data_IF_869920641889
#
_entry.id   IF_869920641889
#
_cell.length_a   1.000
_cell.length_b   1.000
_cell.length_c   1.000
_cell.angle_alpha   90.00
_cell.angle_beta   90.00
_cell.angle_gamma   90.00
#
_symmetry.space_group_name_H-M   'P 1'
#
loop_
_entity.id
_entity.type
_entity.pdbx_description
1 polymer ?
#
# COMPACT_ATOMS: atom_id res chain seq x y z
N UNK A 1 17.61 12.77 7.82
CA UNK A 1 17.41 11.55 7.74
C UNK A 1 15.83 11.71 6.56
N UNK A 2 15.94 10.92 5.24
CA UNK A 2 14.46 10.90 4.21
C UNK A 2 13.45 10.46 5.30
N UNK A 3 12.26 10.92 5.81
CA UNK A 3 11.11 10.01 6.28
C UNK A 3 10.50 9.08 5.17
N UNK A 4 10.32 7.49 5.11
CA UNK A 4 9.94 6.67 4.38
C UNK A 4 8.75 6.89 4.77
N UNK A 5 7.98 7.49 5.40
CA UNK A 5 6.71 7.42 6.04
C UNK A 5 5.59 8.17 5.03
N UNK A 6 6.61 9.29 4.30
CA UNK A 6 5.64 9.70 3.60
C UNK A 6 5.73 9.97 2.24
N UNK A 7 4.93 9.75 0.77
CA UNK A 7 5.16 10.24 -0.40
C UNK A 7 6.64 10.99 -0.63
N UNK A 8 7.81 10.55 -1.86
CA UNK A 8 7.99 11.50 -2.12
C UNK A 8 7.23 12.50 -2.96
N UNK A 9 7.87 14.34 -2.66
CA UNK A 9 6.66 15.29 -2.65
C UNK A 9 6.15 15.23 -3.83
N UNK A 10 6.68 14.35 -5.03
CA UNK A 10 6.38 14.49 -6.20
C UNK A 10 4.33 13.54 -5.78
N UNK A 11 4.59 12.14 -5.51
CA UNK A 11 3.14 11.69 -5.47
C UNK A 11 2.06 12.33 -4.48
N UNK A 12 2.42 13.58 -3.54
CA UNK A 12 1.81 13.80 -2.72
C UNK A 12 0.65 14.37 -3.32
N UNK A 13 1.21 15.24 -4.44
CA UNK A 13 -0.26 16.38 -5.43
C UNK A 13 -1.27 15.02 -5.77
N UNK A 14 -0.38 13.73 -6.70
CA UNK A 14 -2.09 13.20 -6.85
C UNK A 14 -2.41 12.17 -5.59
N UNK A 15 -1.48 11.95 -4.65
CA UNK A 15 -2.32 11.23 -3.75
C UNK A 15 -3.56 12.21 -2.72
N UNK A 16 -2.95 13.71 -2.43
CA UNK A 16 -4.33 14.49 -2.20
C UNK A 16 -5.50 14.81 -3.19
N UNK A 17 -5.76 14.00 -4.73
CA UNK A 17 -6.47 14.08 -5.12
C UNK A 17 -7.42 13.13 -5.06
N UNK A 18 -6.90 11.80 -4.87
CA UNK A 18 -7.39 10.59 -5.25
C UNK A 18 -8.44 10.69 -4.78
N UNK A 19 -9.15 11.01 -3.22
CA UNK A 19 -10.09 10.44 -2.01
C UNK A 19 -11.25 11.65 -3.27
N UNK A 20 -11.19 12.89 -3.55
CA UNK A 20 -12.01 13.83 -4.49
C UNK A 20 -12.66 12.93 -5.98
N UNK A 21 -11.64 12.63 -6.53
CA UNK A 21 -11.98 12.12 -7.67
C UNK A 21 -12.68 10.76 -7.79
N UNK A 22 -11.89 9.77 -6.87
CA UNK A 22 -12.68 8.71 -6.53
C UNK A 22 -14.24 8.77 -6.53
N UNK A 23 -14.70 9.66 -5.47
CA UNK A 23 -16.12 10.28 -5.01
C UNK A 23 -16.93 10.63 -6.32
N UNK A 24 -16.38 12.11 -7.04
CA UNK A 24 -16.92 12.39 -7.82
C UNK A 24 -16.77 10.91 -9.12
N UNK A 25 -15.94 10.78 -9.39
CA UNK A 25 -16.32 9.85 -11.02
C UNK A 25 -16.65 8.37 -10.82
N UNK A 26 -16.13 7.64 -9.38
CA UNK A 26 -16.57 6.14 -9.28
C UNK A 26 -18.00 6.07 -8.44
N UNK A 27 -17.87 7.24 -7.59
CA UNK A 27 -19.04 6.89 -6.66
C UNK A 27 -20.14 7.26 -6.79
N UNK A 28 -20.18 8.69 -7.99
CA UNK A 28 -21.19 9.61 -8.28
C UNK A 28 -21.77 10.64 -6.95
N UNK A 29 -20.72 11.13 -5.90
CA UNK A 29 -21.00 11.87 -4.94
C UNK A 29 -20.58 13.25 -5.45
N UNK A 30 -20.80 13.92 -6.01
CA UNK A 30 -20.25 15.16 -6.44
C UNK A 30 -20.30 15.87 -5.37
N UNK A 31 -18.77 16.48 -5.20
CA UNK A 31 -18.30 17.62 -4.19
C UNK A 31 -17.02 17.75 -3.78
N UNK A 32 -17.00 18.16 -2.92
CA UNK A 32 -15.26 18.51 -2.38
C UNK A 32 -15.37 17.43 -0.97
N UNK A 33 -14.57 16.54 -0.86
CA UNK A 33 -14.99 15.82 0.96
C UNK A 33 -14.07 16.45 1.61
N UNK A 34 -13.39 17.48 1.11
CA UNK A 34 -12.13 17.90 2.08
C UNK A 34 -11.42 17.15 3.04
N UNK A 35 -11.28 15.37 2.86
CA UNK A 35 -10.83 14.51 2.95
C UNK A 35 -9.58 13.92 2.41
N UNK A 36 -8.56 13.78 4.01
CA UNK A 36 -7.09 13.66 3.57
C UNK A 36 -7.43 11.78 3.54
N UNK A 37 -6.13 11.64 1.93
CA UNK A 37 -6.13 10.23 1.70
C UNK A 37 -5.68 9.31 2.84
N UNK A 38 -5.48 9.63 3.88
CA UNK A 38 -5.49 8.91 5.41
C UNK A 38 -6.31 8.75 6.13
N UNK A 39 -7.18 9.96 6.44
CA UNK A 39 -8.90 10.01 6.86
C UNK A 39 -10.04 9.22 6.30
N UNK A 40 -9.41 9.24 4.68
CA UNK A 40 -10.57 8.78 3.45
C UNK A 40 -11.25 6.81 4.17
N UNK A 41 -12.37 7.18 4.38
CA UNK A 41 -13.16 5.97 4.96
C UNK A 41 -13.07 4.73 3.89
N UNK A 42 -12.93 5.37 2.44
CA UNK A 42 -12.97 4.44 1.12
C UNK A 42 -11.58 3.85 0.84
N UNK A 43 -10.33 4.72 1.21
CA UNK A 43 -8.90 4.41 1.43
C UNK A 43 -8.93 3.34 2.12
N UNK A 44 -7.98 2.05 1.13
CA UNK A 44 -8.29 0.62 1.93
C UNK A 44 -6.50 0.46 2.68
N UNK A 45 -5.86 1.04 1.80
CA UNK A 45 -4.58 1.28 2.24
C UNK A 45 -3.44 1.84 1.68
N UNK A 46 -2.07 2.53 1.90
CA UNK A 46 -1.37 3.10 1.60
C UNK A 46 0.18 2.27 1.12
N UNK A 47 0.50 1.76 0.64
CA UNK A 47 1.76 0.99 0.24
C UNK A 47 2.31 1.48 0.02
N UNK A 48 3.62 0.99 0.43
CA UNK A 48 4.97 1.76 0.26
C UNK A 48 5.52 1.03 -1.11
N UNK A 49 6.04 1.69 -2.02
CA UNK A 49 6.99 0.82 -3.19
C UNK A 49 8.05 -0.05 -2.52
N UNK A 50 8.56 -0.63 -1.50
CA UNK A 50 9.04 -2.29 -1.35
C UNK A 50 10.02 -2.07 -2.33
N UNK A 51 10.74 -1.02 -2.72
CA UNK A 51 11.74 -1.04 -4.04
C UNK A 51 12.68 -2.20 -4.26
N UNK A 52 13.05 -2.45 -2.91
CA UNK A 52 14.58 -3.51 -3.64
C UNK A 52 13.73 -4.74 -3.43
N UNK A 53 12.85 -5.08 -2.90
CA UNK A 53 12.23 -6.80 -2.57
C UNK A 53 11.59 -6.88 -4.27
N UNK A 54 11.31 -5.98 -4.81
CA UNK A 54 10.54 -6.48 -6.03
C UNK A 54 11.33 -7.39 -6.81
N UNK A 55 12.42 -6.96 -7.06
CA UNK A 55 13.50 -7.25 -8.04
C UNK A 55 13.73 -9.34 -7.73
N UNK A 56 13.90 -9.06 -6.30
CA UNK A 56 14.03 -10.42 -5.27
C UNK A 56 13.12 -11.68 -5.71
N UNK A 57 11.58 -11.03 -5.38
CA UNK A 57 10.47 -11.39 -5.62
C UNK A 57 10.39 -12.45 -6.94
N UNK A 58 10.87 -11.22 -8.16
CA UNK A 58 10.87 -11.42 -9.57
C UNK A 58 11.97 -12.82 -9.70
N UNK A 59 13.07 -12.37 -9.02
CA UNK A 59 14.19 -13.90 -9.36
C UNK A 59 13.46 -14.64 -8.98
N UNK A 60 13.69 -14.61 -7.63
CA UNK A 60 13.32 -16.06 -6.77
C UNK A 60 11.70 -16.86 -6.89
N UNK A 61 10.53 -15.74 -8.26
CA UNK A 61 9.03 -16.23 -8.44
C UNK A 61 8.79 -16.58 -6.96
N UNK A 62 8.58 -15.54 -6.58
CA UNK A 62 7.71 -15.78 -5.40
C UNK A 62 6.88 -14.29 -4.84
N UNK A 63 5.78 -14.00 -4.32
CA UNK A 63 5.78 -12.52 -3.47
C UNK A 63 6.66 -12.02 -2.77
N UNK A 64 6.77 -10.96 -2.48
CA UNK A 64 7.74 -10.27 -1.81
C UNK A 64 7.50 -10.50 -0.41
N UNK A 65 6.52 -10.98 0.08
CA UNK A 65 6.37 -11.22 1.45
C UNK A 65 6.38 -12.77 2.07
N UNK A 66 6.95 -13.56 1.01
CA UNK A 66 7.36 -14.70 1.14
C UNK A 66 9.08 -14.64 0.71
N UNK A 67 9.79 -13.85 0.34
CA UNK A 67 10.58 -14.09 0.31
C UNK A 67 12.03 -14.07 1.65
N UNK A 68 13.02 -15.14 1.54
CA UNK A 68 13.41 -15.60 2.41
C UNK A 68 15.07 -14.90 2.90
N UNK A 69 15.25 -15.28 3.14
CA UNK A 69 17.21 -14.94 3.49
C UNK A 69 17.94 -15.79 2.25
N UNK A 70 17.37 -17.04 1.81
CA UNK A 70 18.12 -17.35 0.99
C UNK A 70 17.27 -17.04 -0.64
N UNK A 71 16.71 -16.05 -0.80
CA UNK A 71 16.45 -15.33 -1.83
C UNK A 71 16.79 -14.32 -1.77
N UNK A 72 17.94 -13.70 -1.33
CA UNK A 72 18.63 -12.49 -1.00
C UNK A 72 18.33 -11.56 -0.24
N UNK A 73 17.32 -11.74 0.23
CA UNK A 73 16.17 -10.75 1.29
C UNK A 73 17.11 -10.55 2.68
N UNK A 74 18.25 -10.08 2.76
CA UNK A 74 19.19 -9.64 4.27
C UNK A 74 19.03 -8.78 4.75
N UNK A 75 19.26 -9.16 6.03
CA UNK A 75 19.35 -7.74 7.19
C UNK A 75 17.82 -6.92 6.54
N UNK A 76 18.27 -5.24 6.48
CA UNK A 76 16.99 -4.57 6.04
C UNK A 76 15.74 -5.02 5.42
N UNK A 77 16.31 -5.59 4.77
CA UNK A 77 15.46 -6.57 3.49
C UNK A 77 14.31 -7.31 4.29
N UNK A 78 15.02 -8.11 5.22
CA UNK A 78 13.86 -9.03 6.20
C UNK A 78 13.10 -8.40 6.77
N UNK A 79 13.24 -6.87 7.67
CA UNK A 79 12.48 -6.07 8.25
C UNK A 79 11.21 -5.41 7.12
N UNK A 80 11.95 -5.27 5.81
CA UNK A 80 11.06 -4.99 4.27
C UNK A 80 9.55 -6.27 4.35
N UNK A 81 10.44 -7.18 4.35
CA UNK A 81 9.52 -8.12 3.88
C UNK A 81 8.36 -8.24 4.93
N UNK A 82 8.92 -8.51 6.24
CA UNK A 82 7.99 -8.74 7.02
C UNK A 82 6.65 -7.58 7.54
N UNK A 83 7.10 -6.25 7.10
CA UNK A 83 6.14 -4.83 6.80
C UNK A 83 5.58 -5.11 5.82
N UNK A 84 6.09 -5.44 4.47
CA UNK A 84 5.19 -5.99 3.37
C UNK A 84 4.08 -6.77 3.35
N UNK A 85 4.28 -8.49 4.37
CA UNK A 85 3.46 -9.18 4.83
C UNK A 85 2.38 -8.76 5.92
N UNK A 86 2.68 -7.23 6.88
CA UNK A 86 1.85 -6.86 8.04
C UNK A 86 0.81 -6.11 6.92
N UNK A 87 1.67 -5.21 6.14
CA UNK A 87 1.13 -4.04 4.97
C UNK A 87 -0.48 -4.49 4.50
N UNK A 88 0.23 -5.66 3.31
CA UNK A 88 -0.76 -6.60 2.94
C UNK A 88 -1.61 -7.14 3.37
N UNK A 89 -1.60 -8.21 4.70
CA UNK A 89 -2.71 -8.65 5.45
C UNK A 89 -3.61 -7.89 5.98
N UNK A 90 -3.41 -6.52 6.56
CA UNK A 90 -4.27 -5.44 6.99
C UNK A 90 -4.72 -4.94 5.40
N UNK A 91 -4.29 -4.72 4.39
CA UNK A 91 -5.44 -4.80 3.26
C UNK A 91 -6.49 -5.80 2.77
N UNK A 92 -5.67 -6.85 2.89
CA UNK A 92 -6.85 -8.07 2.22
C UNK A 92 -8.02 -8.03 3.29
N UNK A 93 -7.80 -8.28 4.57
CA UNK A 93 -8.71 -8.38 5.70
C UNK A 93 -9.54 -6.80 5.31
N UNK A 94 -9.49 -5.70 5.09
CA UNK A 94 -10.50 -4.48 4.32
C UNK A 94 -11.27 -5.08 3.75
N UNK A 95 -9.94 -5.59 2.51
CA UNK A 95 -11.11 -6.35 1.23
C UNK A 95 -11.83 -6.90 1.45
N UNK A 96 -11.76 -8.11 2.25
CA UNK A 96 -12.55 -9.17 2.53
C UNK A 96 -13.65 -8.43 3.46
N UNK A 97 -13.36 -7.35 4.47
CA UNK A 97 -14.58 -6.95 5.48
C UNK A 97 -15.39 -6.55 4.38
N UNK A 98 -14.88 -5.34 3.12
CA UNK A 98 -15.87 -4.78 2.36
C UNK A 98 -16.64 -5.46 1.72
N UNK A 99 -16.13 -6.57 1.34
CA UNK A 99 -16.61 -7.60 0.00
C UNK A 99 -17.80 -8.61 0.77
N UNK A 100 -17.85 -8.39 2.28
CA UNK A 100 -18.55 -9.50 2.66
C UNK A 100 -18.13 -11.08 2.93
N UNK A 101 -16.60 -11.38 3.03
CA UNK A 101 -16.13 -12.50 3.22
C UNK A 101 -14.68 -12.42 4.35
N UNK A 102 -14.59 -13.63 5.06
CA UNK A 102 -13.15 -13.74 5.25
C UNK A 102 -12.36 -14.18 5.06
N UNK A 103 -11.76 -13.64 5.31
CA UNK A 103 -9.97 -13.81 5.19
C UNK A 103 -8.58 -14.31 6.32
#
# INVERSE_FOLDING_TARGET
AVRMDRPVKAYDRWIARIPDEYRNYVLDEPGKSNTSVTNDSNCLALLKHYRSLMPLAQEAHKPIFHLKPADGAMGSHMQAVQSAYADFNILAKKIGKKANFSI
#
